data_IF_174626787977
#
_entry.id   IF_174626787977
#
_cell.length_a   1.000
_cell.length_b   1.000
_cell.length_c   1.000
_cell.angle_alpha   90.00
_cell.angle_beta   90.00
_cell.angle_gamma   90.00
#
_symmetry.space_group_name_H-M   'P 1'
#
loop_
_entity.id
_entity.type
_entity.pdbx_description
1 polymer ?
#
# COMPACT_ATOMS: atom_id res chain seq x y z
N UNK A 1 -14.82 -20.59 -11.35
CA UNK A 1 -14.01 -19.70 -10.56
C UNK A 1 -13.37 -20.99 -9.29
N UNK A 2 -12.33 -21.42 -8.96
CA UNK A 2 -11.62 -22.24 -8.34
C UNK A 2 -11.29 -21.02 -6.37
N UNK A 3 -11.50 -21.80 -5.97
CA UNK A 3 -10.99 -20.77 -4.18
C UNK A 3 -9.92 -21.62 -3.78
N UNK A 4 -9.53 -20.79 -3.49
CA UNK A 4 -8.51 -21.14 -2.09
C UNK A 4 -8.15 -20.27 -1.16
N UNK A 5 -7.74 -20.56 0.24
CA UNK A 5 -7.65 -20.28 0.98
C UNK A 5 -6.00 -20.43 1.80
N UNK A 6 -5.57 -19.12 2.43
CA UNK A 6 -4.17 -18.86 2.69
C UNK A 6 -4.32 -18.70 4.37
N UNK A 7 -4.41 -19.79 4.93
CA UNK A 7 -4.53 -19.63 6.38
C UNK A 7 -3.31 -19.74 7.16
N UNK A 8 -3.28 -18.75 8.50
CA UNK A 8 -2.44 -18.66 9.45
C UNK A 8 -2.55 -17.74 10.68
N UNK A 9 -2.25 -18.14 11.49
CA UNK A 9 -1.83 -16.41 12.53
C UNK A 9 -2.25 -15.69 12.58
N UNK A 10 -2.45 -14.99 13.15
CA UNK A 10 -2.66 -13.32 13.21
C UNK A 10 -0.76 -12.50 13.04
N UNK A 11 -0.43 -11.60 12.34
CA UNK A 11 1.13 -11.45 12.43
C UNK A 11 1.77 -12.42 11.80
N UNK A 12 1.53 -13.29 10.97
CA UNK A 12 2.84 -14.36 10.80
C UNK A 12 3.07 -13.73 8.92
N UNK A 13 2.65 -12.52 8.73
CA UNK A 13 3.30 -12.64 7.54
C UNK A 13 2.30 -12.90 6.14
N UNK A 14 1.11 -13.47 6.36
CA UNK A 14 0.17 -13.68 5.24
C UNK A 14 0.42 -13.19 4.15
N UNK A 15 -0.32 -11.24 4.47
CA UNK A 15 -0.69 -10.41 3.68
C UNK A 15 0.82 -9.93 2.97
N UNK A 16 1.98 -10.16 3.46
CA UNK A 16 3.16 -10.28 2.74
C UNK A 16 3.23 -10.81 2.06
N UNK A 17 3.09 -12.28 2.13
CA UNK A 17 3.47 -13.50 1.26
C UNK A 17 2.34 -13.68 -0.23
N UNK A 18 1.19 -13.05 0.28
CA UNK A 18 -0.10 -13.50 -0.19
C UNK A 18 0.29 -13.35 -1.98
N UNK A 19 0.68 -12.35 -2.33
CA UNK A 19 1.05 -12.14 -4.30
C UNK A 19 1.79 -13.65 -4.05
N UNK A 20 3.38 -13.70 -3.41
CA UNK A 20 3.79 -15.02 -3.65
C UNK A 20 2.61 -16.68 -4.03
N UNK A 21 2.26 -16.36 -3.00
CA UNK A 21 1.44 -17.48 -3.01
C UNK A 21 0.18 -17.88 -4.20
N UNK A 22 0.08 -16.62 -4.37
CA UNK A 22 -1.09 -16.63 -5.82
C UNK A 22 -0.60 -16.66 -7.00
N UNK A 23 0.77 -16.02 -7.17
CA UNK A 23 1.72 -16.11 -8.36
C UNK A 23 2.19 -17.83 -8.30
N UNK A 24 2.15 -18.35 -7.29
CA UNK A 24 2.69 -19.74 -7.32
C UNK A 24 1.41 -20.66 -7.53
N UNK A 25 0.02 -20.55 -7.63
CA UNK A 25 -1.19 -21.16 -7.63
C UNK A 25 -1.70 -20.43 -9.32
N UNK A 26 -1.62 -19.38 -9.80
CA UNK A 26 -1.95 -18.80 -11.30
C UNK A 26 -3.56 -17.81 -10.26
N UNK A 27 -2.95 -17.74 -9.36
CA UNK A 27 -4.53 -16.37 -9.05
C UNK A 27 -3.97 -15.53 -9.22
N UNK A 28 -4.90 -14.70 -9.85
CA UNK A 28 -4.64 -13.02 -9.69
C UNK A 28 -5.85 -11.82 -8.73
N UNK A 29 -6.62 -13.07 -8.24
CA UNK A 29 -7.54 -12.18 -7.31
C UNK A 29 -7.36 -12.59 -5.99
N UNK A 30 -7.28 -11.66 -5.09
CA UNK A 30 -7.02 -12.01 -3.20
C UNK A 30 -8.09 -11.15 -2.46
N UNK A 31 -8.86 -12.29 -1.40
CA UNK A 31 -9.71 -11.18 -0.34
C UNK A 31 -8.58 -11.07 0.50
N UNK A 32 -8.42 -9.57 1.50
CA UNK A 32 -7.54 -9.69 2.60
C UNK A 32 -7.99 -8.84 3.37
N UNK A 33 -8.56 -8.70 4.47
CA UNK A 33 -9.26 -7.81 5.61
C UNK A 33 -10.24 -6.67 5.03
N UNK A 34 -11.33 -7.44 4.02
CA UNK A 34 -12.40 -6.94 3.62
C UNK A 34 -11.90 -6.41 2.60
N UNK A 35 -11.14 -6.64 1.30
CA UNK A 35 -10.47 -6.04 0.18
C UNK A 35 -10.75 -6.96 -0.96
N UNK A 36 -11.21 -6.85 -1.79
CA UNK A 36 -11.10 -7.65 -3.11
C UNK A 36 -9.38 -7.18 -4.05
N UNK A 37 -9.36 -7.85 -4.11
CA UNK A 37 -7.56 -6.88 -4.70
C UNK A 37 -7.46 -7.75 -6.39
N UNK A 38 -6.86 -7.01 -7.22
CA UNK A 38 -6.14 -7.47 -8.47
C UNK A 38 -5.21 -7.12 -8.22
N UNK A 39 -4.18 -7.93 -8.27
CA UNK A 39 -2.53 -7.53 -8.78
C UNK A 39 -2.09 -6.38 -7.84
N UNK A 40 -2.70 -4.97 -8.24
CA UNK A 40 -1.75 -4.42 -7.83
C UNK A 40 -2.90 -3.04 -7.28
N UNK A 41 -4.70 -3.22 -7.86
CA UNK A 41 -5.33 -2.70 -7.34
C UNK A 41 -6.78 -3.17 -6.31
N UNK A 42 -6.92 -2.29 -5.89
CA UNK A 42 -8.21 -2.55 -5.26
C UNK A 42 -9.21 -2.55 -5.93
N UNK A 43 -9.82 -3.27 -6.37
CA UNK A 43 -11.37 -3.47 -7.10
C UNK A 43 -12.15 -3.32 -6.11
N UNK A 44 -12.79 -3.68 -4.74
CA UNK A 44 -13.55 -3.40 -4.19
C UNK A 44 -13.26 -3.52 -2.66
N UNK A 45 -14.81 -3.35 -1.89
CA UNK A 45 -14.38 -3.65 -0.39
C UNK A 45 -13.71 -2.24 0.49
N UNK A 46 -14.22 -2.24 1.71
CA UNK A 46 -13.15 -1.33 2.70
C UNK A 46 -12.71 -2.51 3.60
N UNK A 47 -11.02 -1.96 3.82
CA UNK A 47 -10.08 -2.36 4.50
C UNK A 47 -10.67 -2.35 5.74
N UNK A 48 -11.18 -3.50 6.83
CA UNK A 48 -11.19 -3.99 8.03
C UNK A 48 -10.39 -3.10 9.12
N UNK A 49 -9.38 -2.75 8.40
CA UNK A 49 -8.47 -1.89 9.67
C UNK A 49 -8.82 -0.86 9.40
N UNK A 50 -9.70 0.13 9.02
CA UNK A 50 -10.13 1.36 9.10
C UNK A 50 -11.26 1.33 10.12
N UNK A 51 -12.04 0.53 10.37
CA UNK A 51 -12.70 0.44 11.81
C UNK A 51 -12.38 0.88 13.02
N UNK A 52 -13.45 1.55 13.61
CA UNK A 52 -12.57 2.23 15.27
C UNK A 52 -12.36 1.30 16.17
N UNK A 53 -12.99 0.27 15.86
CA UNK A 53 -13.05 -1.14 16.82
C UNK A 53 -12.59 -2.53 16.55
N UNK A 54 -12.02 -3.59 17.48
CA UNK A 54 -11.42 -4.98 17.16
C UNK A 54 -12.98 -5.37 16.37
N UNK A 55 -13.81 -5.69 17.41
CA UNK A 55 -15.31 -6.30 16.64
C UNK A 55 -15.67 -5.61 15.12
N UNK A 56 -15.70 -4.51 15.18
CA UNK A 56 -16.43 -3.79 14.02
C UNK A 56 -14.88 -4.37 12.48
N UNK A 57 -13.60 -4.34 12.98
CA UNK A 57 -12.87 -5.00 12.16
C UNK A 57 -12.99 -6.48 11.85
N UNK A 58 -13.24 -7.34 12.95
CA UNK A 58 -14.11 -8.83 12.97
C UNK A 58 -15.11 -8.45 11.83
N UNK A 59 -16.07 -7.89 11.89
CA UNK A 59 -17.64 -7.85 11.13
C UNK A 59 -17.08 -7.43 9.58
N UNK A 60 -16.09 -6.56 9.44
CA UNK A 60 -15.66 -6.04 7.97
C UNK A 60 -15.32 -6.76 7.20
N UNK A 61 -14.23 -7.90 8.01
CA UNK A 61 -13.04 -8.62 7.64
C UNK A 61 -14.05 -9.76 7.41
N UNK A 62 -15.42 -10.21 7.80
CA UNK A 62 -15.93 -11.31 8.05
C UNK A 62 -16.93 -11.32 6.80
N UNK A 63 -17.18 -9.87 6.54
CA UNK A 63 -18.47 -9.52 5.27
C UNK A 63 -19.64 -9.40 6.49
N UNK A 64 -19.62 -9.89 7.65
CA UNK A 64 -20.79 -9.83 8.65
C UNK A 64 -22.29 -8.85 7.54
N UNK A 65 -21.94 -7.77 7.34
CA UNK A 65 -23.04 -6.73 6.94
C UNK A 65 -23.67 -6.76 5.45
N UNK A 66 -25.25 -6.92 5.52
CA UNK A 66 -25.54 -6.88 4.43
C UNK A 66 -24.69 -6.32 2.80
N UNK A 67 -24.94 -5.17 3.17
CA UNK A 67 -24.27 -3.70 2.18
C UNK A 67 -22.66 -4.09 2.16
N UNK A 68 -21.83 -4.66 2.79
CA UNK A 68 -20.55 -5.08 2.54
C UNK A 68 -20.82 -6.45 1.64
N UNK A 69 -21.09 -7.55 1.92
CA UNK A 69 -21.72 -8.34 1.16
C UNK A 69 -22.11 -8.30 -0.49
N UNK A 70 -23.31 -7.62 -0.54
CA UNK A 70 -24.08 -7.22 -1.89
C UNK A 70 -22.93 -6.38 -2.59
N UNK A 71 -21.69 -5.55 -1.81
CA UNK A 71 -20.84 -4.48 -3.31
C UNK A 71 -19.84 -5.56 -2.91
N UNK A 72 -19.57 -6.58 -2.33
CA UNK A 72 -18.13 -7.42 -2.81
C UNK A 72 -18.81 -8.64 -4.04
N UNK A 73 -20.10 -9.41 -4.09
CA UNK A 73 -21.05 -10.03 -4.37
C UNK A 73 -20.72 -9.68 -6.51
N UNK A 74 -21.05 -7.97 -5.73
CA UNK A 74 -21.15 -7.67 -7.17
C UNK A 74 -20.22 -7.09 -7.92
N UNK A 75 -18.94 -6.97 -6.91
CA UNK A 75 -17.53 -7.07 -7.64
C UNK A 75 -17.01 -8.34 -8.48
N UNK A 76 -17.21 -9.10 -7.45
CA UNK A 76 -17.24 -10.82 -7.99
C UNK A 76 -17.48 -10.75 -9.21
N UNK A 77 -18.80 -10.83 -9.56
CA UNK A 77 -19.95 -10.96 -10.67
C UNK A 77 -19.44 -10.03 -12.08
N UNK A 78 -19.22 -8.73 -11.70
CA UNK A 78 -18.52 -8.03 -12.74
C UNK A 78 -17.61 -8.29 -13.21
N UNK A 79 -16.40 -9.06 -12.01
CA UNK A 79 -14.75 -9.27 -12.64
C UNK A 79 -14.54 -10.52 -13.32
N UNK A 80 -15.16 -11.59 -12.64
CA UNK A 80 -15.61 -13.12 -13.11
C UNK A 80 -14.39 -13.44 -12.61
N UNK A 81 -13.49 -13.51 -11.62
CA UNK A 81 -12.45 -14.10 -11.29
C UNK A 81 -12.66 -15.96 -11.65
N UNK A 82 -11.43 -16.31 -12.54
CA UNK A 82 -11.07 -17.63 -12.67
C UNK A 82 -10.76 -18.48 -11.40
N UNK A 83 -9.97 -17.70 -10.82
CA UNK A 83 -9.65 -18.08 -9.17
C UNK A 83 -9.37 -16.96 -8.37
N UNK A 84 -9.17 -17.26 -7.08
CA UNK A 84 -9.75 -16.25 -5.82
C UNK A 84 -8.77 -17.00 -4.62
N UNK A 85 -7.70 -16.17 -4.04
CA UNK A 85 -7.33 -16.38 -2.68
C UNK A 85 -7.93 -15.53 -1.78
N UNK A 86 -8.18 -16.90 -0.31
CA UNK A 86 -9.04 -15.94 0.63
C UNK A 86 -7.90 -15.64 1.73
N UNK A 87 -7.71 -15.00 2.19
CA UNK A 87 -6.53 -14.85 3.21
C UNK A 87 -7.62 -14.66 4.68
N UNK A 88 -6.86 -15.62 5.66
CA UNK A 88 -7.83 -15.99 7.31
C UNK A 88 -7.06 -16.35 7.95
N UNK A 89 -7.53 -16.04 9.37
CA UNK A 89 -6.86 -16.11 10.51
C UNK A 89 -6.79 -18.05 10.77
N UNK A 90 -8.13 -18.01 10.41
CA UNK A 90 -8.30 -19.79 10.63
C UNK A 90 -9.59 -20.20 9.58
N UNK A 91 -9.34 -21.41 9.49
CA UNK A 91 -10.32 -22.16 8.44
C UNK A 91 -11.84 -22.04 8.98
N UNK A 92 -12.13 -21.71 10.21
CA UNK A 92 -13.45 -20.99 10.69
C UNK A 92 -13.89 -19.66 10.01
N UNK A 93 -12.87 -18.96 10.14
CA UNK A 93 -13.23 -17.60 9.26
C UNK A 93 -12.92 -17.82 8.09
N UNK A 94 -12.09 -18.21 7.55
CA UNK A 94 -12.10 -18.91 5.87
C UNK A 94 -14.08 -19.30 5.82
N UNK A 95 -14.25 -20.24 5.98
CA UNK A 95 -15.58 -20.52 5.93
C UNK A 95 -16.82 -19.72 6.04
N UNK A 96 -16.97 -18.83 6.85
CA UNK A 96 -17.54 -17.68 7.23
C UNK A 96 -17.40 -16.97 5.95
N UNK A 97 -16.30 -16.45 5.70
CA UNK A 97 -16.28 -15.54 4.56
C UNK A 97 -16.76 -16.11 3.19
N UNK A 98 -16.44 -17.49 2.99
CA UNK A 98 -17.24 -18.18 1.68
C UNK A 98 -18.97 -18.09 1.75
N UNK A 99 -19.63 -18.31 3.22
CA UNK A 99 -20.74 -18.17 3.17
C UNK A 99 -21.29 -16.84 3.08
N UNK A 100 -21.06 -16.11 4.12
CA UNK A 100 -21.10 -14.56 3.36
C UNK A 100 -21.06 -14.46 2.38
N UNK A 101 -20.30 -14.82 1.09
CA UNK A 101 -20.08 -14.49 -0.30
C UNK A 101 -20.49 -15.37 -1.15
N UNK A 102 -21.28 -16.39 -0.73
CA UNK A 102 -21.71 -17.49 -1.51
C UNK A 102 -20.46 -17.68 -2.71
N UNK A 103 -19.65 -18.19 -1.83
CA UNK A 103 -18.60 -18.89 -2.80
C UNK A 103 -18.31 -20.38 -2.69
N UNK A 104 -17.78 -21.09 -3.89
CA UNK A 104 -17.90 -22.50 -3.93
C UNK A 104 -16.67 -22.73 -3.12
N UNK A 105 -16.83 -24.02 -3.05
CA UNK A 105 -16.18 -25.22 -2.36
C UNK A 105 -14.66 -24.66 -2.12
N UNK A 106 -13.48 -24.82 -1.10
CA UNK A 106 -12.40 -24.25 -1.61
C UNK A 106 -11.30 -25.87 -2.41
N UNK A 107 -10.92 -24.95 -3.21
CA UNK A 107 -10.06 -25.93 -4.43
C UNK A 107 -8.84 -26.30 -3.41
N UNK A 108 -8.21 -25.84 -2.71
CA UNK A 108 -6.88 -26.38 -1.84
C UNK A 108 -6.93 -25.03 -0.87
N UNK A 109 -6.50 -25.57 0.58
CA UNK A 109 -6.04 -24.72 1.62
C UNK A 109 -4.25 -24.91 1.66
N UNK A 110 -3.96 -23.64 1.46
CA UNK A 110 -2.71 -23.78 2.30
C UNK A 110 -2.27 -23.00 3.53
N UNK A 111 -1.12 -23.44 4.15
CA UNK A 111 -1.08 -22.99 5.78
C UNK A 111 0.40 -22.26 5.49
N UNK A 112 0.27 -21.52 6.36
CA UNK A 112 1.62 -20.01 6.35
C UNK A 112 2.86 -20.93 6.66
N UNK A 113 2.43 -21.94 7.41
CA UNK A 113 3.89 -23.05 8.11
C UNK A 113 4.73 -23.69 6.72
N UNK A 114 3.10 -24.08 5.58
CA UNK A 114 4.01 -24.34 4.40
C UNK A 114 4.91 -23.44 2.98
N UNK A 115 4.76 -22.20 3.61
CA UNK A 115 5.74 -21.10 2.71
C UNK A 115 6.36 -20.25 3.73
N UNK A 116 6.21 -20.12 4.89
CA UNK A 116 6.79 -19.58 5.79
C UNK A 116 8.00 -20.48 6.81
N UNK A 117 9.61 -19.96 7.29
CA UNK A 117 9.79 -20.75 8.82
C UNK A 117 8.90 -20.03 9.79
N UNK A 118 9.73 -20.74 10.90
CA UNK A 118 8.94 -20.39 12.19
C UNK A 118 10.06 -18.93 12.49
N UNK A 119 11.40 -18.86 12.13
CA UNK A 119 11.49 -17.86 12.15
C UNK A 119 11.44 -16.81 11.66
N UNK A 120 10.90 -16.72 10.31
CA UNK A 120 10.09 -15.58 9.36
C UNK A 120 8.85 -15.62 10.12
N UNK A 121 7.76 -16.16 10.86
CA UNK A 121 6.56 -15.87 11.45
C UNK A 121 7.18 -15.22 12.65
N UNK A 122 8.12 -15.50 13.55
CA UNK A 122 8.26 -14.73 14.83
C UNK A 122 8.91 -13.08 14.49
N UNK A 123 9.98 -13.24 13.57
CA UNK A 123 10.33 -12.09 13.08
C UNK A 123 9.05 -11.10 12.63
N UNK A 124 8.26 -11.41 11.91
CA UNK A 124 7.15 -10.50 11.11
C UNK A 124 5.93 -10.39 12.55
N UNK A 125 5.64 -11.35 13.21
CA UNK A 125 5.17 -10.91 14.76
C UNK A 125 5.87 -10.16 15.17
N UNK A 126 6.82 -9.89 15.72
CA UNK A 126 7.60 -8.86 16.45
C UNK A 126 7.78 -7.51 15.93
N UNK A 127 8.41 -7.44 14.49
CA UNK A 127 7.89 -6.47 13.87
C UNK A 127 6.22 -6.21 14.23
N UNK A 128 5.46 -6.68 14.27
CA UNK A 128 4.01 -6.03 14.27
C UNK A 128 3.82 -5.48 15.77
N UNK A 129 4.29 -6.65 16.73
CA UNK A 129 4.12 -6.17 18.11
C UNK A 129 5.24 -4.93 18.76
N UNK A 130 5.98 -4.90 18.21
CA UNK A 130 6.99 -3.89 18.16
C UNK A 130 6.73 -2.29 17.70
N UNK A 131 6.33 -2.55 16.46
CA UNK A 131 6.45 -1.28 15.53
C UNK A 131 4.96 -0.87 14.95
N UNK A 132 4.10 -1.95 15.31
CA UNK A 132 2.56 -1.79 15.18
C UNK A 132 2.62 -1.57 13.41
N UNK A 133 3.39 -2.47 12.89
CA UNK A 133 3.62 -2.35 11.47
C UNK A 133 2.23 -3.71 10.80
N UNK A 134 1.72 -2.95 9.71
CA UNK A 134 0.46 -4.10 9.45
C UNK A 134 1.09 -4.02 7.68
N UNK A 135 0.96 -4.80 6.95
CA UNK A 135 0.96 -5.20 5.61
C UNK A 135 0.04 -5.01 4.82
N UNK A 136 -0.37 -4.60 3.45
CA UNK A 136 -1.41 -4.87 2.91
C UNK A 136 -0.95 -5.45 1.36
N UNK A 137 -1.18 -6.24 0.93
CA UNK A 137 -0.81 -6.82 -0.33
C UNK A 137 -1.00 -5.85 -1.52
N UNK A 138 -0.93 -4.56 -1.52
CA UNK A 138 -1.56 -3.54 -2.73
C UNK A 138 -0.21 -2.33 -2.53
N UNK A 139 0.03 -1.37 -3.81
CA UNK A 139 1.22 -0.68 -3.87
C UNK A 139 0.12 0.76 -2.97
N UNK A 140 1.14 1.53 -1.92
CA UNK A 140 1.02 2.97 -1.66
C UNK A 140 0.05 3.95 -2.06
N UNK A 141 -0.44 3.83 -3.49
CA UNK A 141 -0.79 4.73 -4.56
C UNK A 141 -2.59 4.20 -4.37
N UNK A 142 -2.78 2.74 -4.66
CA UNK A 142 -4.07 2.66 -4.56
C UNK A 142 -4.67 2.55 -3.08
N UNK A 143 -3.76 2.46 -2.11
CA UNK A 143 -5.04 2.50 -0.73
C UNK A 143 -4.85 3.89 -0.41
N UNK A 144 -4.05 5.06 -1.42
CA UNK A 144 -4.42 6.42 -0.90
C UNK A 144 -6.17 7.02 -1.71
N UNK A 145 -6.16 6.32 -3.06
CA UNK A 145 -7.48 6.27 -3.52
C UNK A 145 -8.47 6.22 -2.38
N UNK A 146 -8.58 4.96 -1.44
CA UNK A 146 -9.46 4.68 -0.59
C UNK A 146 -9.31 5.31 1.19
N UNK A 147 -8.30 5.82 1.46
CA UNK A 147 -7.94 6.23 2.48
C UNK A 147 -7.60 7.55 2.54
N UNK A 148 -8.69 8.49 1.88
CA UNK A 148 -8.45 10.11 1.84
C UNK A 148 -8.65 10.29 3.40
N UNK A 149 -7.70 10.71 4.01
CA UNK A 149 -7.91 11.17 5.51
C UNK A 149 -7.69 10.41 6.66
N UNK A 150 -6.41 9.29 6.66
CA UNK A 150 -5.30 8.71 6.82
C UNK A 150 -4.26 8.32 6.40
N UNK A 151 -3.52 9.25 7.20
CA UNK A 151 -2.10 9.27 7.12
C UNK A 151 -1.56 8.15 6.88
N UNK A 152 -0.94 7.68 5.67
CA UNK A 152 0.10 6.90 5.75
C UNK A 152 1.34 7.63 6.00
N UNK A 153 1.60 7.99 7.31
CA UNK A 153 2.83 8.41 7.81
C UNK A 153 3.65 7.83 8.97
N UNK A 154 5.06 7.17 8.59
CA UNK A 154 6.11 7.12 9.53
C UNK A 154 5.68 8.32 10.51
N UNK A 155 5.84 8.45 11.66
CA UNK A 155 6.19 9.03 12.34
C UNK A 155 5.63 10.58 12.70
N UNK A 156 4.33 10.47 13.30
CA UNK A 156 4.43 11.35 14.23
C UNK A 156 3.77 10.62 15.80
N UNK A 157 4.02 10.26 16.58
CA UNK A 157 3.83 9.66 18.04
C UNK A 157 3.44 11.08 18.57
N UNK A 158 1.66 10.90 18.63
CA UNK A 158 1.06 11.86 19.55
C UNK A 158 1.69 11.28 20.83
N UNK A 159 2.56 11.70 21.52
CA UNK A 159 2.55 11.31 23.40
C UNK A 159 0.97 12.62 23.75
N UNK A 160 -0.09 11.75 23.37
CA UNK A 160 -1.06 11.91 24.68
C UNK A 160 -1.18 11.61 26.31
N UNK A 161 -0.28 12.79 26.99
CA UNK A 161 0.08 12.99 28.09
C UNK A 161 -1.48 12.45 28.85
N UNK A 162 -2.11 11.08 29.20
CA UNK A 162 -2.95 11.28 30.08
C UNK A 162 -3.05 9.59 30.95
N UNK A 163 -3.20 10.28 32.25
CA UNK A 163 -2.73 8.80 32.98
C UNK A 163 -3.54 7.95 32.63
N UNK A 164 -2.88 6.42 32.56
CA UNK A 164 -3.34 5.21 32.77
C UNK A 164 -4.52 4.59 32.26
N UNK A 165 -4.35 4.54 30.79
CA UNK A 165 -5.02 3.41 30.20
C UNK A 165 -3.41 3.45 28.88
N UNK A 166 -3.23 1.77 28.89
CA UNK A 166 -2.21 1.19 27.56
C UNK A 166 -2.62 1.56 26.80
N UNK A 167 -1.93 2.31 26.07
CA UNK A 167 -1.57 2.82 24.89
C UNK A 167 -1.96 1.37 23.36
N UNK A 168 -2.83 1.00 23.27
CA UNK A 168 -2.95 0.25 21.90
C UNK A 168 -2.39 0.92 21.08
N UNK A 169 -1.03 0.30 20.60
CA UNK A 169 -0.19 0.75 19.53
C UNK A 169 -1.41 1.02 18.34
N UNK A 170 -1.66 1.97 17.87
CA UNK A 170 -2.40 2.25 16.57
C UNK A 170 -1.91 1.53 15.15
N UNK A 171 -2.24 -0.02 14.88
CA UNK A 171 -1.76 -0.70 13.71
C UNK A 171 -1.29 0.71 12.57
N UNK A 172 0.26 0.62 12.08
CA UNK A 172 0.45 1.41 11.16
C UNK A 172 0.64 0.14 10.14
N UNK A 173 -0.73 0.85 9.19
CA UNK A 173 -0.41 -0.42 8.05
C UNK A 173 0.57 0.17 7.39
N UNK A 174 1.58 -0.92 7.00
CA UNK A 174 2.62 -0.46 5.95
C UNK A 174 2.54 -1.55 4.59
N UNK A 175 2.83 -0.66 3.58
CA UNK A 175 2.44 -1.13 2.48
C UNK A 175 3.34 -2.23 2.03
N UNK A 176 2.95 -3.03 1.45
CA UNK A 176 4.11 -3.62 0.61
C UNK A 176 5.18 -3.23 -0.40
N UNK A 177 6.51 -3.49 0.20
CA UNK A 177 7.67 -3.05 -1.01
C UNK A 177 7.26 -3.19 -2.48
N UNK A 178 7.99 -2.97 -3.33
CA UNK A 178 8.06 -2.71 -4.64
C UNK A 178 8.60 -4.05 -4.96
N UNK A 179 8.84 -5.85 -4.57
CA UNK A 179 9.40 -6.40 -4.90
C UNK A 179 8.47 -7.69 -5.74
N UNK A 180 9.20 -8.17 -6.77
CA UNK A 180 8.51 -8.91 -7.65
C UNK A 180 8.74 -10.36 -6.87
N UNK A 181 8.20 -11.45 -6.81
CA UNK A 181 8.23 -12.63 -5.99
C UNK A 181 9.08 -13.25 -7.69
N UNK A 182 8.77 -13.01 -8.45
CA UNK A 182 9.45 -13.62 -9.60
C UNK A 182 11.07 -13.25 -9.60
N UNK A 183 11.54 -12.94 -8.61
CA UNK A 183 13.18 -12.05 -8.75
C UNK A 183 12.84 -10.37 -7.70
N UNK A 184 14.40 -9.72 -7.64
CA UNK A 184 14.39 -9.29 -7.16
C UNK A 184 14.72 -8.11 -7.81
N UNK A 185 13.74 -7.26 -7.91
CA UNK A 185 13.92 -5.62 -8.97
C UNK A 185 14.17 -5.06 -8.20
N UNK A 186 15.77 -3.79 -8.27
CA UNK A 186 15.42 -2.64 -7.50
C UNK A 186 15.36 -1.35 -8.77
N UNK A 187 14.81 -0.43 -8.15
CA UNK A 187 14.68 0.68 -8.97
C UNK A 187 16.10 1.95 -8.53
N UNK A 188 16.61 2.02 -9.60
CA UNK A 188 18.16 2.57 -8.86
C UNK A 188 17.68 4.14 -8.67
N UNK A 189 18.59 5.04 -7.85
CA UNK A 189 17.81 6.47 -7.72
C UNK A 189 18.31 7.40 -9.20
N UNK A 190 19.14 6.69 -9.88
CA UNK A 190 18.65 7.20 -11.22
C UNK A 190 17.44 7.48 -11.85
N UNK A 191 16.84 6.40 -11.76
CA UNK A 191 15.54 6.65 -12.44
C UNK A 191 14.40 7.65 -11.62
N UNK A 192 14.59 7.49 -10.66
CA UNK A 192 14.03 9.01 -9.86
C UNK A 192 14.26 9.86 -10.41
N UNK A 193 15.59 10.36 -10.30
CA UNK A 193 16.12 11.71 -10.65
C UNK A 193 15.99 11.68 -12.35
N UNK A 194 15.61 10.93 -12.88
CA UNK A 194 15.22 11.07 -14.45
C UNK A 194 14.13 11.68 -14.76
N UNK A 195 13.28 11.06 -13.99
CA UNK A 195 11.40 11.34 -14.05
C UNK A 195 11.53 12.59 -13.42
N UNK A 196 12.03 12.98 -12.41
CA UNK A 196 11.85 14.50 -11.54
C UNK A 196 12.63 15.20 -12.75
N UNK A 197 13.40 15.24 -13.18
CA UNK A 197 13.99 16.28 -14.25
C UNK A 197 13.03 15.84 -15.65
N UNK A 198 12.78 14.91 -15.98
CA UNK A 198 11.89 14.64 -17.14
C UNK A 198 10.51 15.95 -16.56
N UNK A 199 9.87 15.60 -15.74
CA UNK A 199 8.89 16.23 -15.15
C UNK A 199 8.93 18.04 -14.96
N UNK A 200 10.51 18.50 -14.22
CA UNK A 200 10.71 19.62 -14.54
C UNK A 200 10.56 20.41 -16.33
N UNK A 201 11.33 19.77 -16.92
CA UNK A 201 11.48 20.10 -18.13
C UNK A 201 9.93 20.46 -19.07
N UNK A 202 8.62 19.95 -18.70
CA UNK A 202 7.85 19.32 -19.00
C UNK A 202 6.85 21.01 -18.55
N UNK A 203 7.40 22.06 -18.01
CA UNK A 203 6.78 23.24 -17.01
C UNK A 203 7.42 23.89 -17.72
N UNK A 204 6.55 24.79 -18.27
CA UNK A 204 7.37 26.56 -19.07
C UNK A 204 8.08 27.14 -18.07
N UNK A 205 7.64 27.09 -16.58
CA UNK A 205 7.44 28.20 -15.94
C UNK A 205 9.38 27.43 -14.94
N UNK A 206 9.75 26.78 -15.69
CA UNK A 206 11.17 26.05 -14.77
C UNK A 206 11.93 26.03 -16.17
N UNK A 207 12.98 27.30 -16.09
CA UNK A 207 14.10 27.19 -16.97
C UNK A 207 15.19 25.53 -16.99
N UNK A 208 15.59 25.25 -16.09
CA UNK A 208 16.51 24.43 -15.70
C UNK A 208 16.70 23.69 -14.16
N UNK A 209 17.07 22.61 -14.35
CA UNK A 209 17.40 21.69 -12.90
C UNK A 209 18.48 21.89 -12.49
N UNK A 210 19.19 22.27 -11.51
CA UNK A 210 20.72 22.72 -11.50
C UNK A 210 21.35 21.55 -10.79
N UNK A 211 20.20 20.93 -9.90
CA UNK A 211 20.38 19.63 -8.91
C UNK A 211 19.03 18.70 -8.30
N UNK A 212 19.82 17.22 -8.51
CA UNK A 212 19.05 16.50 -8.15
C UNK A 212 18.96 15.57 -7.06
N UNK A 213 19.04 15.30 -5.51
CA UNK A 213 19.45 14.44 -4.75
C UNK A 213 18.29 13.09 -4.55
N UNK A 214 18.23 11.95 -4.89
CA UNK A 214 17.67 11.29 -4.18
C UNK A 214 17.89 9.99 -3.14
N UNK A 215 17.22 10.13 -1.91
CA UNK A 215 17.45 9.10 -1.02
C UNK A 215 16.69 7.87 -1.05
N UNK A 216 16.87 6.81 -0.77
CA UNK A 216 15.99 5.48 -1.06
C UNK A 216 16.08 5.33 0.39
N UNK A 217 14.97 5.26 1.31
CA UNK A 217 14.70 4.20 2.43
C UNK A 217 13.68 3.26 2.49
N UNK A 218 14.24 2.39 3.47
CA UNK A 218 13.10 1.10 3.30
C UNK A 218 11.38 0.92 3.06
N UNK A 219 10.78 2.33 3.46
CA UNK A 219 9.61 2.39 3.65
C UNK A 219 9.04 3.55 2.31
N UNK A 220 10.62 4.15 1.46
CA UNK A 220 9.90 4.92 0.04
C UNK A 220 11.46 6.26 0.39
N UNK A 221 10.97 6.61 -0.73
CA UNK A 221 11.87 8.01 -0.98
C UNK A 221 11.79 9.38 -0.91
N UNK A 222 13.16 9.95 -0.52
CA UNK A 222 13.19 11.33 -0.41
C UNK A 222 13.54 11.97 -1.63
N UNK A 223 12.97 13.21 -2.12
CA UNK A 223 13.61 13.91 -3.36
C UNK A 223 14.10 15.22 -2.64
N UNK A 224 15.57 15.89 -3.03
CA UNK A 224 16.01 16.99 -3.02
C UNK A 224 16.37 17.73 -4.40
N UNK A 225 15.75 18.91 -5.14
CA UNK A 225 16.16 19.43 -6.04
C UNK A 225 16.36 21.04 -6.13
N UNK A 226 16.96 21.39 -7.02
CA UNK A 226 17.59 22.76 -7.00
C UNK A 226 17.20 23.50 -8.27
N UNK A 227 16.60 24.41 -8.70
CA UNK A 227 15.40 24.43 -9.76
C UNK A 227 15.95 26.16 -10.27
N UNK A 228 16.15 26.37 -11.37
CA UNK A 228 16.27 27.76 -11.93
C UNK A 228 14.94 28.03 -12.38
N UNK A 229 13.93 29.42 -12.13
CA UNK A 229 12.31 29.31 -13.01
C UNK A 229 13.03 30.49 -13.57
N UNK A 230 11.86 30.72 -14.51
CA UNK A 230 11.71 31.76 -15.53
C UNK A 230 11.48 33.29 -14.75
N UNK A 231 11.68 34.22 -14.93
CA UNK A 231 10.98 35.74 -14.87
C UNK A 231 9.76 35.56 -14.62
N UNK A 232 8.99 36.72 -13.92
CA UNK A 232 7.35 36.59 -14.15
C UNK A 232 6.73 35.79 -13.64
N UNK A 233 6.74 34.79 -12.97
CA UNK A 233 6.05 33.92 -12.20
C UNK A 233 6.34 33.57 -10.98
N UNK A 234 5.39 33.71 -10.30
CA UNK A 234 5.27 33.15 -8.64
C UNK A 234 5.90 32.10 -8.51
N UNK A 235 6.78 31.87 -7.90
CA UNK A 235 7.88 31.03 -7.24
C UNK A 235 7.00 30.16 -6.40
N UNK A 236 6.41 30.25 -5.34
CA UNK A 236 5.77 29.57 -4.24
C UNK A 236 4.69 28.75 -5.17
N UNK A 237 3.94 29.30 -5.90
CA UNK A 237 3.04 28.32 -6.53
C UNK A 237 3.39 27.77 -7.45
N UNK A 238 4.45 27.89 -8.44
CA UNK A 238 4.90 27.06 -9.67
C UNK A 238 5.76 25.61 -8.44
N UNK A 239 6.28 26.03 -7.33
CA UNK A 239 7.09 24.89 -6.65
C UNK A 239 5.95 24.14 -6.04
N UNK A 240 4.95 24.43 -5.20
CA UNK A 240 3.77 23.76 -4.88
C UNK A 240 3.29 22.59 -6.15
N UNK A 241 3.18 23.84 -7.53
CA UNK A 241 2.79 22.88 -8.47
C UNK A 241 3.46 21.62 -8.79
N UNK A 242 4.64 22.12 -9.15
CA UNK A 242 5.67 20.89 -9.31
C UNK A 242 6.04 20.10 -8.29
N UNK A 243 5.89 20.62 -7.03
CA UNK A 243 6.08 19.38 -5.74
C UNK A 243 4.81 18.42 -6.11
N UNK A 244 3.68 18.94 -6.32
CA UNK A 244 2.07 18.11 -6.01
C UNK A 244 2.32 16.85 -7.57
N UNK A 245 2.69 17.62 -8.55
CA UNK A 245 2.35 16.70 -10.18
C UNK A 245 3.83 15.23 -9.72
N UNK A 246 4.79 16.03 -9.51
CA UNK A 246 6.07 15.11 -9.02
C UNK A 246 6.04 13.95 -8.25
N UNK A 247 5.03 14.28 -7.25
CA UNK A 247 4.95 13.29 -6.16
C UNK A 247 3.52 12.06 -6.66
N UNK A 248 2.86 12.81 -7.49
CA UNK A 248 2.12 11.77 -8.31
C UNK A 248 2.63 11.20 -9.17
N UNK A 249 2.80 11.30 -10.10
CA UNK A 249 3.92 11.21 -10.89
C UNK A 249 5.14 9.81 -10.72
N UNK A 250 5.68 10.32 -9.62
CA UNK A 250 6.54 9.07 -9.13
C UNK A 250 6.20 8.31 -8.47
N UNK A 251 4.76 8.23 -7.56
CA UNK A 251 4.60 7.43 -7.48
C UNK A 251 3.31 6.38 -8.11
N UNK A 252 2.78 7.10 -8.97
CA UNK A 252 1.93 6.27 -10.39
C UNK A 252 3.04 5.40 -11.30
N UNK A 253 4.69 5.76 -11.72
CA UNK A 253 5.48 5.09 -12.33
C UNK A 253 6.46 4.14 -11.83
N UNK A 254 6.32 4.41 -10.40
CA UNK A 254 7.40 3.68 -9.87
C UNK A 254 6.28 2.68 -8.76
N UNK A 255 5.35 2.98 -7.78
CA UNK A 255 4.54 2.31 -7.21
C UNK A 255 5.52 2.83 -5.26
N UNK A 256 6.81 3.47 -5.51
CA UNK A 256 7.37 3.83 -5.00
C UNK A 256 6.52 5.00 -3.47
N UNK A 257 6.89 4.89 -2.44
CA UNK A 257 5.80 5.89 -1.41
C UNK A 257 6.70 7.36 -1.68
N UNK A 258 6.75 8.26 -1.56
CA UNK A 258 7.56 9.52 -2.09
C UNK A 258 7.02 10.69 -0.89
N UNK A 259 8.34 10.02 0.63
CA UNK A 259 8.32 10.26 2.09
C UNK A 259 8.57 12.38 2.01
N UNK A 260 9.09 12.47 1.27
CA UNK A 260 9.64 14.29 1.53
C UNK A 260 10.16 14.40 -0.20
N UNK A 261 9.44 15.49 -0.59
CA UNK A 261 10.51 16.82 -1.68
C UNK A 261 10.96 18.10 -0.90
N UNK A 262 11.87 18.43 -1.07
CA UNK A 262 12.26 19.35 -0.94
C UNK A 262 12.56 20.21 -2.40
N UNK A 263 12.12 21.36 -2.47
CA UNK A 263 12.38 22.04 -3.55
C UNK A 263 12.95 23.41 -3.42
N UNK A 264 14.38 23.70 -3.73
CA UNK A 264 15.12 24.85 -3.87
C UNK A 264 14.89 25.65 -5.05
N UNK A 265 14.48 27.08 -4.99
CA UNK A 265 14.51 28.02 -6.25
C UNK A 265 16.11 28.67 -5.82
N UNK A 266 17.03 28.21 -6.89
CA UNK A 266 18.42 28.63 -6.60
C UNK A 266 18.80 29.95 -7.36
N UNK A 267 17.73 30.07 -8.57
CA UNK A 267 18.34 31.30 -9.37
C UNK A 267 16.92 31.72 -10.19
N UNK A 268 16.63 32.82 -10.88
CA UNK A 268 16.16 33.34 -11.75
C UNK A 268 16.52 33.60 -13.27
N UNK A 269 15.85 32.77 -14.02
CA UNK A 269 16.32 33.30 -15.78
C UNK A 269 15.57 33.88 -16.27
N UNK A 270 16.16 35.54 -16.82
CA UNK A 270 15.74 36.30 -17.40
C UNK A 270 16.09 36.66 -18.61
N UNK A 271 15.09 36.05 -19.28
CA UNK A 271 14.67 36.50 -20.44
C UNK A 271 15.32 37.53 -21.65
N UNK A 272 16.39 38.10 -22.16
CA UNK A 272 16.72 39.08 -22.24
C UNK A 272 16.09 39.54 -24.24
#
# INVERSE_FOLDING_TARGET
MKVYAFVGPSGTGKSYRAQMVASANDIHYIIDDGLLINENEVLAGTSAKKAPTKIETVKHALFIEEKEQSEMRKALKKYKPDSLLILGTSDKMIAKIRESLNLPELAKTIYINEVATEEEMEKARNIRVTQGKHVIPVPTFEIKKDFSGYILYPLQIFRSKGKGENPYLSEKSIIRPTFSYMGNFTISDSVFRQIAERMAKKMPEIYEVNRTRVENYGDGISIYMEITLNYGNNIIEVLKKFKAKLKKEIEKQTAMNVIKIDLVAKGIHMVE
#
